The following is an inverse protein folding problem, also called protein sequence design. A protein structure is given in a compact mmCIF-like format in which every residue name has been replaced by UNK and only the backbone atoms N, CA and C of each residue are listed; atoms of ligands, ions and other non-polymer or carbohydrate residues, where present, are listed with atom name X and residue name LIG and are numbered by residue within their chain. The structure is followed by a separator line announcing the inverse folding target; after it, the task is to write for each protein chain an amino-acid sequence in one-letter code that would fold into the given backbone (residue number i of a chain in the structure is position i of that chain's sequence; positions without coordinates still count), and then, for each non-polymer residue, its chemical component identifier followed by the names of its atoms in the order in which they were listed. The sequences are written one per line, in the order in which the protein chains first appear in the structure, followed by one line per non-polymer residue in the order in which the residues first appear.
data_IF_150220385480
#
_entry.id   IF_150220385480
#
_cell.length_a   1.000
_cell.length_b   1.000
_cell.length_c   1.000
_cell.angle_alpha   90.00
_cell.angle_beta   90.00
_cell.angle_gamma   90.00
#
_symmetry.space_group_name_H-M   'P 1'
#
loop_
_entity.id
_entity.type
_entity.pdbx_description
1 polymer ?
#
# COMPACT_ATOMS: atom_id res chain seq x y z
N UNK A 1 3.92 6.15 -24.75
CA UNK A 1 4.74 6.96 -23.49
C UNK A 1 5.06 6.54 -21.94
N UNK A 2 6.60 6.02 -21.46
CA UNK A 2 6.87 5.66 -20.39
C UNK A 2 6.50 6.50 -19.23
N UNK A 3 5.32 5.87 -18.73
CA UNK A 3 4.99 6.69 -16.95
C UNK A 3 6.19 6.69 -16.25
N UNK A 4 6.38 8.24 -16.47
CA UNK A 4 7.44 8.37 -15.07
C UNK A 4 6.88 8.26 -13.68
N UNK A 5 7.26 7.14 -12.94
CA UNK A 5 6.90 6.79 -12.09
C UNK A 5 6.82 5.74 -11.18
N UNK A 6 6.03 5.57 -9.93
CA UNK A 6 6.58 4.12 -9.04
C UNK A 6 5.31 3.44 -9.84
N UNK A 7 5.76 2.18 -10.27
CA UNK A 7 4.33 1.09 -10.05
C UNK A 7 4.42 -0.15 -9.91
N UNK A 8 3.50 -1.31 -9.71
CA UNK A 8 3.81 -2.89 -9.80
C UNK A 8 3.06 -3.27 -10.72
N UNK A 9 4.25 -4.23 -11.42
CA UNK A 9 3.92 -5.22 -12.35
C UNK A 9 3.48 -6.68 -11.74
N UNK A 10 1.66 -6.49 -11.65
CA UNK A 10 0.96 -7.47 -11.12
C UNK A 10 1.44 -9.09 -11.21
N UNK A 11 1.95 -9.11 -12.63
CA UNK A 11 2.27 -10.67 -13.20
C UNK A 11 3.24 -11.14 -12.51
N UNK A 12 4.54 -9.94 -12.37
CA UNK A 12 5.78 -10.37 -11.99
C UNK A 12 6.01 -10.27 -10.84
N UNK A 13 5.05 -9.56 -10.05
CA UNK A 13 5.44 -9.52 -8.78
C UNK A 13 6.52 -7.97 -7.95
N UNK A 14 6.75 -7.10 -9.14
CA UNK A 14 8.06 -5.94 -8.96
C UNK A 14 7.61 -5.11 -8.75
N UNK A 15 7.98 -3.91 -7.78
CA UNK A 15 7.77 -2.91 -7.42
C UNK A 15 9.21 -1.97 -8.96
N UNK A 16 8.42 -1.23 -9.02
CA UNK A 16 9.80 -0.19 -10.10
C UNK A 16 9.54 0.92 -9.69
N UNK A 17 10.40 1.98 -10.06
CA UNK A 17 10.93 3.13 -10.03
C UNK A 17 11.15 3.47 -11.62
N UNK A 18 10.35 3.66 -12.57
CA UNK A 18 10.49 4.01 -14.00
C UNK A 18 11.27 2.38 -14.44
N UNK A 19 12.26 2.46 -14.61
CA UNK A 19 12.98 1.03 -15.13
C UNK A 19 13.85 0.70 -14.25
N UNK A 20 14.02 0.85 -13.07
CA UNK A 20 14.89 0.12 -12.00
C UNK A 20 14.10 -0.57 -11.25
N UNK A 21 13.87 -1.37 -10.71
CA UNK A 21 13.55 -2.95 -9.47
C UNK A 21 13.65 -2.18 -8.32
N UNK A 22 12.56 -1.87 -7.45
CA UNK A 22 13.34 -1.06 -6.19
C UNK A 22 12.57 -2.41 -5.22
N UNK A 23 11.99 -3.32 -5.39
CA UNK A 23 11.34 -4.32 -4.58
C UNK A 23 10.78 -5.80 -5.89
N UNK A 24 11.53 -6.69 -5.06
CA UNK A 24 10.89 -7.93 -5.80
C UNK A 24 10.07 -8.95 -4.84
N UNK A 25 10.02 -8.35 -3.76
CA UNK A 25 9.97 -9.10 -2.43
C UNK A 25 8.55 -8.23 -1.72
N UNK A 26 7.22 -9.46 -1.57
CA UNK A 26 6.49 -9.18 -1.14
C UNK A 26 6.25 -10.09 0.03
N UNK A 27 5.82 -8.99 1.20
CA UNK A 27 5.40 -9.80 2.08
C UNK A 27 4.59 -10.77 2.02
N UNK A 28 4.47 -11.98 2.26
CA UNK A 28 3.47 -13.22 2.76
C UNK A 28 1.87 -12.51 3.57
N UNK A 29 2.60 -12.29 4.73
CA UNK A 29 1.39 -12.12 5.54
C UNK A 29 1.10 -10.63 5.50
N UNK A 30 -0.08 -10.25 5.46
CA UNK A 30 -0.72 -8.58 6.07
C UNK A 30 -0.41 -8.79 7.79
N UNK A 31 0.27 -7.74 8.37
CA UNK A 31 -0.10 -7.22 9.50
C UNK A 31 -1.51 -7.30 10.14
N UNK A 32 -1.58 -7.18 11.56
CA UNK A 32 -2.88 -6.91 11.99
C UNK A 32 -2.71 -5.31 11.92
N UNK A 33 -3.85 -4.65 12.10
CA UNK A 33 -4.55 -3.15 11.98
C UNK A 33 -3.20 -2.32 13.08
N UNK A 34 -3.28 -2.84 14.55
CA UNK A 34 -2.67 -2.59 15.44
C UNK A 34 -0.69 -2.56 15.05
N UNK A 35 -0.18 -3.50 14.31
CA UNK A 35 1.17 -3.77 14.29
C UNK A 35 1.26 -2.82 12.91
N UNK A 36 0.41 -2.35 12.18
CA UNK A 36 0.38 -1.76 11.10
C UNK A 36 0.30 0.01 11.78
N UNK A 37 -0.37 0.44 12.34
CA UNK A 37 -0.37 1.38 13.16
C UNK A 37 1.01 1.83 13.95
N UNK A 38 1.73 0.49 14.72
CA UNK A 38 2.93 0.53 15.70
C UNK A 38 4.31 1.08 14.50
N UNK A 39 3.92 0.04 13.17
CA UNK A 39 5.25 0.27 11.99
C UNK A 39 4.73 1.71 11.72
N UNK A 40 4.09 2.46 11.39
CA UNK A 40 3.78 3.60 10.72
C UNK A 40 4.56 4.72 11.56
N UNK A 41 4.13 4.23 12.83
CA UNK A 41 4.65 5.46 13.92
C UNK A 41 5.86 5.39 14.91
N UNK A 42 6.56 4.38 14.47
CA UNK A 42 7.90 4.01 15.00
C UNK A 42 8.73 3.61 14.15
N UNK A 43 8.86 4.15 12.80
CA UNK A 43 9.52 3.85 11.56
C UNK A 43 9.93 2.71 10.91
N UNK A 44 8.90 1.99 11.36
CA UNK A 44 9.03 0.17 10.66
C UNK A 44 8.60 0.54 8.83
N UNK A 45 8.00 1.59 8.63
CA UNK A 45 7.54 2.07 7.55
C UNK A 45 8.71 3.22 6.93
N UNK A 46 9.40 2.77 5.68
CA UNK A 46 10.35 3.81 4.48
C UNK A 46 9.52 4.41 3.86
N UNK A 47 8.52 3.82 3.01
CA UNK A 47 8.15 4.48 2.32
C UNK A 47 6.61 4.16 1.91
N UNK A 48 5.76 4.95 2.00
CA UNK A 48 4.79 5.06 1.43
C UNK A 48 3.75 5.04 0.15
N UNK A 49 2.91 4.12 -0.51
CA UNK A 49 2.26 4.34 -1.71
C UNK A 49 0.73 4.17 -1.96
N UNK A 50 0.41 5.01 -2.18
CA UNK A 50 -1.45 4.41 -2.36
C UNK A 50 -1.53 4.16 -4.10
N UNK A 51 -2.29 3.24 -4.83
CA UNK A 51 -2.67 2.76 -5.91
C UNK A 51 -4.57 3.39 -6.00
N UNK A 52 -4.85 4.41 -6.94
CA UNK A 52 -5.90 4.41 -6.74
C UNK A 52 -6.31 3.68 -8.12
N UNK A 53 -5.75 3.40 -9.15
CA UNK A 53 -5.83 2.73 -9.89
C UNK A 53 -4.82 1.57 -10.81
N UNK A 54 -5.54 0.70 -10.70
CA UNK A 54 -4.82 -0.80 -10.74
C UNK A 54 -5.84 -1.86 -11.20
N UNK A 55 -4.82 -2.51 -11.92
CA UNK A 55 -5.49 -3.89 -13.38
C UNK A 55 -4.93 -5.27 -12.75
N UNK A 56 -5.12 -5.91 -13.35
CA UNK A 56 -4.84 -7.14 -13.34
C UNK A 56 -2.94 -7.36 -13.69
N UNK A 57 -2.69 -6.46 -14.58
CA UNK A 57 -1.57 -6.47 -14.56
C UNK A 57 -0.10 -5.28 -14.29
N UNK A 58 -1.24 -4.02 -13.90
CA UNK A 58 -0.12 -3.02 -13.66
C UNK A 58 -0.94 -2.03 -12.44
N UNK A 59 0.18 -1.78 -11.19
CA UNK A 59 -0.85 -0.63 -10.70
C UNK A 59 -0.10 0.35 -10.55
N UNK A 60 -0.58 1.55 -10.50
CA UNK A 60 0.14 2.84 -10.53
C UNK A 60 0.41 3.45 -9.08
N UNK A 61 1.80 3.82 -9.17
CA UNK A 61 2.08 3.86 -7.49
C UNK A 61 1.96 5.87 -6.97
N UNK A 62 0.94 5.94 -6.38
CA UNK A 62 1.51 7.39 -6.10
C UNK A 62 2.25 7.28 -4.15
N UNK A 63 3.45 8.35 -4.48
CA UNK A 63 4.05 8.54 -3.18
C UNK A 63 2.99 9.45 -1.68
N UNK A 64 2.86 8.67 -1.20
CA UNK A 64 1.97 8.86 0.12
C UNK A 64 2.86 9.51 0.99
N UNK A 65 3.13 11.14 1.91
CA UNK A 65 3.81 11.22 3.06
C UNK A 65 3.76 10.17 4.14
N UNK A 66 4.38 9.73 5.01
CA UNK A 66 4.46 8.70 6.03
C UNK A 66 3.61 10.04 6.92
N UNK A 67 4.13 11.43 6.91
CA UNK A 67 3.68 12.52 8.48
C UNK A 67 2.22 12.18 7.74
N UNK A 68 1.79 12.59 6.71
CA UNK A 68 0.00 12.57 6.42
C UNK A 68 -0.47 11.59 6.42
N UNK A 69 0.08 10.15 6.14
CA UNK A 69 -0.59 8.95 6.83
C UNK A 69 -0.36 9.02 8.26
N UNK A 70 0.28 9.34 9.50
CA UNK A 70 0.30 9.28 10.69
C UNK A 70 -0.88 11.06 11.32
N UNK A 71 -0.82 12.12 10.54
CA UNK A 71 -2.18 12.80 10.90
C UNK A 71 -3.50 12.38 10.92
N UNK A 72 -3.58 11.74 9.22
CA UNK A 72 -5.05 11.42 8.94
C UNK A 72 -5.00 9.76 9.38
N UNK A 73 -4.27 9.33 10.55
CA UNK A 73 -4.62 7.74 10.88
C UNK A 73 -6.14 7.48 11.09
N UNK A 74 -6.01 8.39 12.67
CA UNK A 74 -7.39 8.13 13.00
C UNK A 74 -8.20 8.47 12.57
N UNK A 75 -8.86 9.22 11.20
CA UNK A 75 -9.57 9.47 9.91
C UNK A 75 -9.72 8.73 9.16
N UNK A 76 -8.65 8.74 8.52
CA UNK A 76 -8.44 7.91 6.85
C UNK A 76 -8.88 6.59 7.18
N UNK A 77 -7.17 6.49 7.74
CA UNK A 77 -6.80 4.95 7.54
C UNK A 77 -7.38 3.79 8.31
N UNK A 78 -7.52 4.07 9.85
CA UNK A 78 -7.79 2.69 10.63
C UNK A 78 -8.90 2.52 10.27
N UNK A 79 -10.11 2.95 9.55
CA UNK A 79 -11.24 2.59 9.48
C UNK A 79 -12.06 2.10 8.15
N UNK A 80 -10.47 2.26 7.08
CA UNK A 80 -10.71 1.95 5.41
C UNK A 80 -9.73 1.07 5.30
N UNK A 81 -8.73 0.59 6.24
CA UNK A 81 -8.21 -0.41 5.92
C UNK A 81 -8.90 -1.96 6.24
N UNK A 82 -8.66 -2.31 4.94
CA UNK A 82 -9.09 -4.37 4.68
C UNK A 82 -8.07 -4.91 4.65
N UNK A 83 -7.74 -6.01 6.09
CA UNK A 83 -6.97 -7.27 6.04
C UNK A 83 -7.44 -8.41 6.12
N UNK A 84 -8.69 -8.48 5.59
CA UNK A 84 -9.28 -9.83 5.08
C UNK A 84 -9.20 -9.98 3.91
N UNK A 85 -9.10 -11.56 3.72
CA UNK A 85 -8.98 -12.25 2.36
C UNK A 85 -10.38 -12.40 1.56
N UNK A 86 -11.44 -12.48 2.96
CA UNK A 86 -12.88 -12.21 2.74
C UNK A 86 -13.62 -11.13 1.90
N UNK A 87 -14.84 -11.76 1.01
CA UNK A 87 -15.53 -10.40 0.53
C UNK A 87 -15.99 -9.43 1.39
N UNK A 88 -15.94 -8.06 1.18
CA UNK A 88 -16.43 -6.67 1.86
C UNK A 88 -17.39 -6.55 1.22
N UNK A 89 -18.44 -5.42 2.01
CA UNK A 89 -19.00 -4.44 1.38
C UNK A 89 -18.25 -3.59 1.16
N UNK A 90 -18.62 -2.37 0.46
CA UNK A 90 -17.97 -0.91 0.32
C UNK A 90 -18.15 -0.22 1.80
N UNK A 91 -20.20 -0.45 1.24
CA UNK A 91 -21.44 0.11 2.11
C UNK A 91 -20.69 0.29 3.84
N UNK A 92 -19.64 -1.04 4.32
CA UNK A 92 -19.49 -1.46 5.46
C UNK A 92 -18.05 -0.14 6.23
N UNK A 93 -17.38 0.14 5.07
CA UNK A 93 -16.45 1.35 5.26
C UNK A 93 -17.03 2.95 4.79
N UNK A 94 -16.39 3.65 5.96
CA UNK A 94 -16.78 5.33 5.94
C UNK A 94 -16.61 5.64 4.25
N UNK A 95 -17.48 6.39 3.58
CA UNK A 95 -17.63 7.19 2.65
C UNK A 95 -17.02 5.89 1.35
N UNK A 96 -17.76 5.13 1.79
CA UNK A 96 -17.98 3.76 0.62
C UNK A 96 -16.48 3.28 -0.06
N UNK A 97 -15.20 3.25 0.76
CA UNK A 97 -13.86 2.91 0.15
C UNK A 97 -13.20 2.31 1.38
N UNK A 98 -12.11 1.75 0.90
CA UNK A 98 -11.46 0.94 1.35
C UNK A 98 -9.94 0.98 0.51
N UNK A 99 -8.82 0.57 1.65
CA UNK A 99 -8.12 0.28 0.99
C UNK A 99 -7.46 -1.35 1.51
N UNK A 100 -6.58 -1.97 0.33
CA UNK A 100 -6.06 -3.23 0.51
C UNK A 100 -4.84 -3.46 0.65
N UNK A 101 -3.87 -3.55 1.65
CA UNK A 101 -2.73 -3.34 2.24
C UNK A 101 -1.68 -4.59 1.53
N UNK A 102 -0.61 -4.16 0.92
CA UNK A 102 0.69 -4.61 0.99
C UNK A 102 1.82 -4.28 1.47
N UNK A 103 2.57 -4.94 2.05
CA UNK A 103 4.05 -4.55 2.38
C UNK A 103 4.85 -5.28 1.59
N UNK A 104 5.91 -4.43 1.22
CA UNK A 104 7.03 -4.54 0.24
C UNK A 104 8.48 -4.77 0.76
N UNK A 105 9.23 -5.43 0.76
CA UNK A 105 10.44 -5.40 1.24
C UNK A 105 11.69 -5.14 -0.33
N UNK A 106 12.27 -3.85 0.63
CA UNK A 106 13.61 -3.31 -0.47
C UNK A 106 14.22 -4.24 -0.33
N UNK A 107 15.58 -3.62 -0.90
CA UNK A 107 17.16 -4.44 -0.70
C UNK A 107 17.95 -3.83 0.38
N UNK A 108 17.12 -2.94 0.85
CA UNK A 108 17.45 -2.87 2.84
C UNK A 108 17.31 -3.52 3.77
N UNK A 109 16.00 -4.46 3.36
CA UNK A 109 15.75 -5.09 4.62
C UNK A 109 14.30 -4.19 5.21
N UNK A 110 14.16 -2.70 4.48
CA UNK A 110 13.00 -1.74 4.83
C UNK A 110 11.63 -2.71 4.09
N UNK A 111 10.64 -1.82 4.63
CA UNK A 111 9.45 -2.02 4.50
C UNK A 111 8.79 -1.27 3.87
N UNK A 112 8.06 -1.35 2.70
CA UNK A 112 7.41 -0.36 1.58
C UNK A 112 6.31 -0.61 1.74
N UNK A 113 4.96 0.43 2.68
CA UNK A 113 3.89 0.32 2.37
C UNK A 113 2.77 0.47 1.21
N UNK A 114 2.47 -0.59 0.51
CA UNK A 114 1.69 -0.09 -0.17
C UNK A 114 -0.27 -0.11 -0.09
N UNK A 115 -1.01 0.85 -0.27
CA UNK A 115 -2.41 0.69 -0.21
C UNK A 115 -3.21 1.03 -1.10
N UNK A 116 -3.88 -0.14 -1.85
CA UNK A 116 -5.11 -0.30 -3.13
C UNK A 116 -6.16 0.41 -2.79
N UNK A 117 -6.46 1.36 -3.43
CA UNK A 117 -7.82 1.84 -3.38
C UNK A 117 -8.80 1.12 -4.13
N UNK A 118 -10.10 1.12 -3.06
CA UNK A 118 -11.15 0.48 -3.96
C UNK A 118 -12.13 1.76 -3.34
N UNK A 119 -13.17 1.91 -4.46
CA UNK A 119 -14.09 2.38 -4.68
C UNK A 119 -15.36 1.89 -5.22
#
# INVERSE_FOLDING_TARGET
MRRKGYFIDNESKRLYNNEIVVSNKVYPNNPTLEELKQMVFNGGIEEVFISHYFDNQKSNLERESIDDVRAEWNTKYQYNICLTDEPVSLEDFPKEYLFFVEMWGNEKGKVILVLFMHH
#
